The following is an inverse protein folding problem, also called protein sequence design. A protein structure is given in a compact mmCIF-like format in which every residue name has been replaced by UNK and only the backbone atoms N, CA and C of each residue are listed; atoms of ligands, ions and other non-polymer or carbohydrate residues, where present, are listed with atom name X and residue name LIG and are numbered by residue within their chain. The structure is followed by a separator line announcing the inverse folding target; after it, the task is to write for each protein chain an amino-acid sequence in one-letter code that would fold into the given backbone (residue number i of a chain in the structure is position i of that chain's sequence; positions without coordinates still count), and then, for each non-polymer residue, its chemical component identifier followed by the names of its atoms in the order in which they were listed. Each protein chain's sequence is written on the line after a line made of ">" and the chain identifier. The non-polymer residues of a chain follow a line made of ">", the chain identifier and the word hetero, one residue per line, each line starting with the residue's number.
data_IF_591542979704
#
_entry.id   IF_591542979704
#
_cell.length_a   1.000
_cell.length_b   1.000
_cell.length_c   1.000
_cell.angle_alpha   90.00
_cell.angle_beta   90.00
_cell.angle_gamma   90.00
#
_symmetry.space_group_name_H-M   'P 1'
#
loop_
_entity.id
_entity.type
_entity.pdbx_description
1 polymer ?
#
# COMPACT_ATOMS: atom_id res chain seq x y z
N UNK A 1 -42.58 -10.63 33.54
CA UNK A 1 -42.74 -10.77 34.95
C UNK A 1 -41.46 -10.75 35.75
N UNK A 2 -40.96 -9.86 36.53
CA UNK A 2 -41.12 -9.82 37.68
C UNK A 2 -39.92 -9.82 38.45
N UNK A 3 -39.14 -8.71 38.71
CA UNK A 3 -38.98 -8.25 39.88
C UNK A 3 -37.87 -8.64 40.86
N UNK A 4 -36.76 -8.52 41.33
CA UNK A 4 -36.70 -7.17 42.24
C UNK A 4 -35.28 -7.41 42.82
N UNK A 5 -34.21 -6.41 42.97
CA UNK A 5 -34.11 -5.08 43.62
C UNK A 5 -33.64 -5.61 45.53
N UNK A 6 -32.47 -4.36 45.83
CA UNK A 6 -32.05 -3.94 47.17
C UNK A 6 -31.12 -4.52 47.49
N UNK A 7 -29.65 -3.77 47.71
CA UNK A 7 -30.00 -2.69 48.46
C UNK A 7 -29.19 -2.53 49.82
N UNK A 8 -28.30 -1.52 49.95
CA UNK A 8 -27.90 -0.92 51.04
C UNK A 8 -26.98 -1.99 52.36
N UNK A 9 -25.92 -0.98 53.25
CA UNK A 9 -25.43 -0.10 53.00
C UNK A 9 -24.64 0.18 54.59
N UNK A 10 -23.85 0.92 54.85
CA UNK A 10 -23.27 1.13 56.31
C UNK A 10 -21.93 0.52 56.93
N UNK A 11 -21.20 2.27 57.02
CA UNK A 11 -20.47 2.02 57.77
C UNK A 11 -21.14 2.89 59.07
N UNK A 12 -20.37 2.93 60.20
CA UNK A 12 -19.13 3.38 60.66
C UNK A 12 -18.34 3.25 62.07
N UNK A 13 -17.52 3.49 61.85
CA UNK A 13 -16.89 3.75 63.65
C UNK A 13 -15.91 2.71 64.78
N UNK A 14 -14.65 3.03 64.54
CA UNK A 14 -13.66 4.32 65.51
C UNK A 14 -13.48 3.16 67.05
N UNK A 15 -12.60 2.82 67.46
CA UNK A 15 -11.97 3.58 68.30
C UNK A 15 -10.65 2.70 69.07
N UNK A 16 -9.62 3.33 69.30
CA UNK A 16 -8.80 3.34 70.68
C UNK A 16 -8.34 2.27 70.93
N UNK A 17 -7.31 1.50 71.42
CA UNK A 17 -6.52 1.90 72.73
C UNK A 17 -4.93 1.05 72.45
N UNK A 18 -4.11 2.20 72.97
CA UNK A 18 -2.96 1.98 73.49
C UNK A 18 -1.57 1.09 73.99
N UNK A 19 -0.50 0.77 73.93
CA UNK A 19 0.32 0.18 74.24
C UNK A 19 0.62 -0.21 75.71
N UNK A 20 1.74 -0.62 76.25
CA UNK A 20 3.56 -0.28 75.99
C UNK A 20 4.14 -1.73 76.09
N UNK A 21 5.18 -1.67 75.83
CA UNK A 21 6.60 -2.54 76.36
C UNK A 21 6.80 -3.89 76.42
N UNK A 22 8.32 -4.47 75.83
CA UNK A 22 9.12 -4.87 76.35
C UNK A 22 10.16 -4.91 75.53
N UNK A 23 11.17 -4.77 76.01
CA UNK A 23 12.54 -4.56 75.73
C UNK A 23 13.05 -6.40 75.24
N UNK A 24 13.92 -7.13 74.19
CA UNK A 24 14.83 -7.97 74.61
C UNK A 24 16.02 -7.76 73.13
N UNK A 25 17.05 -7.46 73.09
CA UNK A 25 17.86 -7.80 72.14
C UNK A 25 18.78 -9.38 72.59
N UNK A 26 19.93 -9.43 71.97
CA UNK A 26 20.48 -10.05 70.49
C UNK A 26 20.95 -11.01 70.83
N UNK A 27 20.46 -11.21 69.04
CA UNK A 27 21.65 -12.71 68.73
C UNK A 27 22.53 -12.41 67.25
N UNK A 28 23.60 -12.14 67.41
CA UNK A 28 24.03 -12.18 65.80
C UNK A 28 23.70 -13.90 65.22
N UNK A 29 23.71 -13.63 64.23
CA UNK A 29 23.88 -14.67 63.06
C UNK A 29 23.91 -14.66 61.91
N UNK A 30 25.03 -15.05 61.32
CA UNK A 30 25.75 -14.17 60.33
C UNK A 30 25.15 -15.13 58.98
N UNK A 31 24.43 -13.99 58.34
CA UNK A 31 24.09 -14.42 56.97
C UNK A 31 24.83 -14.25 55.54
N UNK A 32 25.28 -15.15 55.25
CA UNK A 32 26.36 -15.35 54.16
C UNK A 32 25.42 -14.98 52.81
N UNK A 33 25.81 -13.68 52.53
CA UNK A 33 25.27 -13.01 51.23
C UNK A 33 25.92 -13.15 50.29
N UNK A 34 25.27 -14.66 49.22
CA UNK A 34 25.33 -14.74 48.25
C UNK A 34 24.60 -13.96 46.87
N UNK A 35 26.10 -13.16 46.83
CA UNK A 35 25.58 -12.06 45.24
C UNK A 35 25.85 -12.90 44.03
N UNK A 36 24.29 -12.94 43.48
CA UNK A 36 23.75 -12.97 42.23
C UNK A 36 23.79 -12.20 41.36
N UNK A 37 25.41 -12.04 41.10
CA UNK A 37 25.62 -10.94 39.92
C UNK A 37 24.46 -11.19 38.55
N UNK A 38 23.31 -10.52 38.39
CA UNK A 38 22.49 -10.50 37.31
C UNK A 38 23.40 -10.02 36.46
N UNK A 39 23.40 -11.10 35.32
CA UNK A 39 24.04 -10.38 34.01
C UNK A 39 22.76 -9.87 33.33
N UNK A 40 22.36 -8.83 33.25
CA UNK A 40 21.53 -8.02 32.33
C UNK A 40 22.36 -8.61 30.68
N UNK A 41 21.97 -9.37 30.13
CA UNK A 41 22.38 -9.58 28.79
C UNK A 41 21.49 -8.71 28.21
N UNK A 42 21.66 -7.37 27.40
CA UNK A 42 20.76 -6.62 26.15
C UNK A 42 20.62 -7.24 25.38
N UNK A 43 19.06 -7.52 24.99
CA UNK A 43 18.42 -7.64 24.15
C UNK A 43 18.86 -6.90 23.19
N UNK A 44 19.74 -6.93 22.06
CA UNK A 44 20.31 -6.14 20.77
C UNK A 44 18.62 -6.42 20.12
N UNK A 45 17.66 -6.03 20.13
CA UNK A 45 16.38 -5.85 18.99
C UNK A 45 17.84 -5.14 17.82
N UNK A 46 17.89 -6.44 17.12
CA UNK A 46 18.25 -6.26 15.80
C UNK A 46 17.03 -5.60 15.13
N UNK A 47 16.99 -4.05 14.88
CA UNK A 47 16.34 -3.26 13.44
C UNK A 47 17.25 -3.91 12.38
N UNK A 48 16.78 -4.73 11.58
CA UNK A 48 16.56 -5.03 10.33
C UNK A 48 16.09 -4.05 9.22
N UNK A 49 17.26 -2.72 9.53
CA UNK A 49 16.66 -1.61 8.35
C UNK A 49 17.07 -2.46 7.05
N UNK A 50 15.30 -2.72 6.63
CA UNK A 50 15.35 -3.24 4.78
C UNK A 50 16.05 -2.35 4.51
N UNK A 51 17.18 -2.23 4.03
CA UNK A 51 18.12 -1.81 2.85
C UNK A 51 17.10 -1.75 1.80
N UNK A 52 16.78 -0.42 1.36
CA UNK A 52 15.69 -1.09 -0.13
C UNK A 52 17.10 -0.75 -1.16
N UNK A 53 16.97 -2.25 -1.39
CA UNK A 53 17.78 -2.19 -2.84
C UNK A 53 17.79 -1.39 -3.91
N UNK A 54 18.66 -1.01 -3.59
CA UNK A 54 18.62 0.28 -4.95
C UNK A 54 19.17 -1.06 -6.40
N UNK A 55 18.24 -1.70 -6.55
CA UNK A 55 18.46 -1.79 -7.79
C UNK A 55 18.62 -0.80 -9.02
N UNK A 56 19.33 -1.28 -10.21
CA UNK A 56 19.43 -0.11 -11.23
C UNK A 56 18.06 -0.71 -11.77
N UNK A 57 17.60 0.87 -11.62
CA UNK A 57 16.04 0.74 -12.37
C UNK A 57 15.87 0.85 -13.50
N UNK A 58 15.32 -0.46 -14.48
CA UNK A 58 14.93 -0.99 -15.30
C UNK A 58 14.42 0.42 -16.26
N UNK A 59 15.07 0.50 -17.40
CA UNK A 59 14.80 1.04 -18.48
C UNK A 59 14.49 0.93 -20.33
N UNK A 60 14.20 1.58 -20.67
CA UNK A 60 14.18 1.30 -22.24
C UNK A 60 13.56 -0.08 -22.31
N UNK A 61 14.06 -0.40 -23.68
CA UNK A 61 13.96 -1.94 -24.23
C UNK A 61 13.96 -2.76 -22.86
N UNK A 62 14.99 -3.04 -22.18
CA UNK A 62 15.21 -4.04 -20.71
C UNK A 62 13.96 -3.80 -20.25
N UNK A 63 13.65 -2.90 -20.14
CA UNK A 63 12.47 -2.35 -19.36
C UNK A 63 11.26 -3.08 -20.24
N UNK A 64 10.87 -2.90 -21.06
CA UNK A 64 9.66 -3.62 -22.38
C UNK A 64 10.08 -4.99 -22.15
N UNK A 65 11.57 -5.57 -22.36
CA UNK A 65 11.39 -7.17 -22.55
C UNK A 65 11.23 -7.74 -21.16
N UNK A 66 11.48 -6.98 -20.16
CA UNK A 66 11.01 -7.68 -18.19
C UNK A 66 9.22 -7.97 -18.10
N UNK A 67 8.85 -6.72 -18.63
CA UNK A 67 7.46 -6.53 -18.83
C UNK A 67 6.66 -7.51 -19.76
N UNK A 68 7.73 -7.85 -20.97
CA UNK A 68 6.68 -9.06 -21.93
C UNK A 68 7.12 -10.43 -20.99
N UNK A 69 8.02 -10.64 -20.29
CA UNK A 69 8.11 -11.90 -19.54
C UNK A 69 7.37 -12.12 -18.51
N UNK A 70 6.55 -10.80 -17.87
CA UNK A 70 5.27 -10.78 -17.24
C UNK A 70 6.24 -11.18 -15.38
N UNK A 71 5.11 -11.37 -14.76
CA UNK A 71 5.76 -11.57 -13.45
C UNK A 71 5.68 -10.23 -12.61
N UNK A 72 5.33 -8.87 -12.70
CA UNK A 72 5.09 -7.71 -12.19
C UNK A 72 3.48 -6.91 -11.66
N UNK A 73 3.71 -6.47 -10.91
CA UNK A 73 2.33 -5.34 -10.76
C UNK A 73 2.61 -4.35 -11.24
N UNK A 74 1.81 -3.71 -12.10
CA UNK A 74 1.86 -2.46 -12.80
C UNK A 74 0.81 -1.56 -12.17
N UNK A 75 1.30 -0.41 -11.37
CA UNK A 75 0.36 -0.06 -10.46
C UNK A 75 0.36 1.78 -11.45
N UNK A 76 -0.99 2.23 -11.79
CA UNK A 76 -1.06 3.46 -12.12
C UNK A 76 -1.64 4.56 -11.29
N UNK A 77 -1.65 5.22 -10.94
CA UNK A 77 -2.49 6.46 -10.55
C UNK A 77 -3.50 6.81 -11.50
N UNK A 78 -4.65 7.06 -11.51
CA UNK A 78 -5.40 7.52 -12.46
C UNK A 78 -4.79 9.02 -13.14
N UNK A 79 -5.10 8.80 -14.22
CA UNK A 79 -5.16 9.65 -15.15
C UNK A 79 -5.64 11.62 -14.51
N UNK A 80 -5.20 12.70 -15.55
CA UNK A 80 -5.40 13.96 -14.91
C UNK A 80 -6.73 14.21 -14.77
N UNK A 81 -6.80 14.49 -14.06
CA UNK A 81 -8.34 14.96 -13.67
C UNK A 81 -9.06 16.57 -13.30
N UNK A 82 -10.32 16.86 -13.73
CA UNK A 82 -10.67 18.56 -13.43
C UNK A 82 -10.35 18.63 -11.99
N UNK A 83 -9.76 19.77 -12.15
CA UNK A 83 -8.91 19.95 -10.64
C UNK A 83 -10.07 21.29 -10.15
N UNK A 84 -11.12 21.60 -11.23
CA UNK A 84 -11.87 22.85 -10.53
C UNK A 84 -13.43 22.23 -9.69
N UNK A 85 -13.11 20.41 -9.63
CA UNK A 85 -13.86 19.65 -9.12
C UNK A 85 -13.31 19.25 -7.58
N UNK A 86 -14.03 18.84 -6.74
CA UNK A 86 -14.04 18.36 -5.40
C UNK A 86 -14.93 16.84 -5.76
N UNK A 87 -14.03 16.17 -4.68
CA UNK A 87 -14.53 15.05 -4.19
C UNK A 87 -15.71 15.11 -2.62
N UNK A 88 -16.88 14.98 -3.15
CA UNK A 88 -17.82 15.06 -2.14
C UNK A 88 -18.21 13.77 -0.92
N UNK A 89 -18.13 12.95 -0.35
CA UNK A 89 -18.12 11.88 -0.03
C UNK A 89 -18.86 12.34 1.41
N UNK A 90 -19.99 12.23 1.34
CA UNK A 90 -20.65 12.15 2.60
C UNK A 90 -21.55 10.78 3.59
N UNK A 91 -21.42 9.72 2.67
CA UNK A 91 -22.18 8.49 2.95
C UNK A 91 -21.06 7.04 2.05
N UNK A 92 -21.14 5.82 2.67
CA UNK A 92 -20.34 4.96 1.73
C UNK A 92 -20.83 4.87 0.57
N UNK A 93 -19.76 4.81 -0.76
CA UNK A 93 -20.05 4.36 -1.63
C UNK A 93 -20.68 5.24 -2.69
N UNK A 94 -20.94 6.76 -2.47
CA UNK A 94 -20.59 8.00 -2.94
C UNK A 94 -18.97 7.91 -3.98
N UNK A 95 -18.21 7.71 -3.74
CA UNK A 95 -17.39 7.70 -4.48
C UNK A 95 -17.09 6.87 -5.69
N UNK A 96 -18.50 6.12 -5.74
CA UNK A 96 -18.76 5.52 -7.13
C UNK A 96 -18.95 6.42 -8.27
N UNK A 97 -19.86 7.66 -7.97
CA UNK A 97 -20.42 8.76 -8.54
C UNK A 97 -19.18 9.28 -10.03
N UNK A 98 -20.49 9.16 -11.06
CA UNK A 98 -19.48 9.73 -12.20
C UNK A 98 -19.97 11.11 -12.48
N UNK A 99 -21.15 11.62 -10.91
CA UNK A 99 -21.68 13.04 -11.42
C UNK A 99 -20.57 13.70 -11.01
N UNK A 100 -19.95 15.04 -11.99
CA UNK A 100 -19.57 15.88 -11.95
C UNK A 100 -19.87 16.89 -10.18
N UNK A 101 -20.53 17.19 -9.68
CA UNK A 101 -21.15 18.08 -8.91
C UNK A 101 -20.87 17.25 -7.83
N UNK A 102 -20.68 16.03 -7.51
CA UNK A 102 -20.37 14.96 -6.38
C UNK A 102 -18.83 14.21 -6.39
N UNK A 103 -18.31 14.28 -7.88
CA UNK A 103 -17.18 13.59 -7.81
C UNK A 103 -16.18 13.73 -8.74
N UNK A 104 -15.03 14.25 -8.07
CA UNK A 104 -13.80 14.74 -9.17
C UNK A 104 -13.47 13.46 -10.47
N UNK A 105 -13.86 14.34 -11.74
CA UNK A 105 -13.79 13.38 -12.87
C UNK A 105 -12.56 13.64 -13.54
N UNK A 106 -12.24 12.72 -14.84
CA UNK A 106 -11.20 12.58 -15.95
C UNK A 106 -11.48 14.27 -16.15
N UNK A 107 -10.55 14.78 -16.81
CA UNK A 107 -10.22 15.66 -17.53
C UNK A 107 -10.07 14.77 -19.55
N UNK A 108 -10.30 15.46 -20.42
CA UNK A 108 -10.56 15.14 -21.39
C UNK A 108 -8.90 15.26 -21.71
N UNK A 109 -7.98 15.78 -21.27
CA UNK A 109 -6.56 15.23 -21.61
C UNK A 109 -6.13 13.70 -20.79
N UNK A 110 -6.80 13.97 -20.10
CA UNK A 110 -6.41 12.68 -19.26
C UNK A 110 -7.30 11.46 -20.06
N UNK A 111 -8.29 11.58 -20.46
CA UNK A 111 -8.86 10.66 -21.22
C UNK A 111 -7.99 10.35 -22.34
N UNK A 112 -7.46 11.44 -22.95
CA UNK A 112 -6.44 11.24 -24.13
C UNK A 112 -5.37 10.52 -23.72
N UNK A 113 -4.73 10.32 -22.59
CA UNK A 113 -3.37 10.04 -21.99
C UNK A 113 -3.60 8.31 -21.56
N UNK A 114 -4.81 8.13 -21.40
CA UNK A 114 -5.29 7.13 -20.63
C UNK A 114 -4.94 6.07 -21.83
N UNK A 115 -5.87 6.34 -23.14
CA UNK A 115 -5.89 5.61 -24.01
C UNK A 115 -4.84 5.34 -25.13
N UNK A 116 -3.55 6.53 -25.36
CA UNK A 116 -2.43 6.56 -25.53
C UNK A 116 -1.71 5.45 -24.59
N UNK A 117 -1.46 5.60 -23.45
CA UNK A 117 -0.83 4.67 -22.57
C UNK A 117 -1.38 3.14 -23.33
N UNK A 118 -2.64 2.76 -23.22
CA UNK A 118 -3.21 1.37 -23.33
C UNK A 118 -3.13 1.23 -24.82
N UNK A 119 -3.07 1.83 -26.00
CA UNK A 119 -2.73 1.35 -27.34
C UNK A 119 -0.94 0.73 -27.22
N UNK A 120 0.27 2.23 -26.15
CA UNK A 120 1.58 1.82 -25.90
C UNK A 120 2.06 0.50 -25.55
N UNK A 121 1.01 0.26 -24.37
CA UNK A 121 1.21 -1.58 -23.51
C UNK A 121 0.49 -2.58 -24.84
N UNK A 122 -0.18 -2.40 -25.55
CA UNK A 122 -0.86 -3.26 -26.81
C UNK A 122 0.31 -3.61 -27.84
N UNK A 123 1.00 -2.22 -27.75
CA UNK A 123 1.82 -2.22 -29.39
C UNK A 123 3.52 -2.97 -29.00
N UNK A 124 3.56 -2.76 -27.12
CA UNK A 124 4.55 -3.05 -26.79
C UNK A 124 4.47 -4.80 -26.34
N UNK A 125 3.28 -4.97 -26.41
CA UNK A 125 2.74 -6.84 -26.46
C UNK A 125 2.66 -7.04 -25.00
N UNK A 126 2.98 -6.51 -23.85
CA UNK A 126 2.82 -6.44 -22.65
C UNK A 126 1.56 -7.18 -22.36
N UNK A 127 1.78 -8.61 -21.70
CA UNK A 127 0.79 -9.56 -21.18
C UNK A 127 0.21 -9.08 -20.03
N UNK A 128 -1.06 -8.83 -20.21
CA UNK A 128 -2.03 -8.91 -18.76
C UNK A 128 -2.93 -9.31 -18.34
N UNK A 129 -3.15 -10.49 -17.07
CA UNK A 129 -4.12 -10.97 -16.78
C UNK A 129 -5.08 -10.68 -16.36
N UNK A 130 -4.86 -9.77 -15.06
CA UNK A 130 -6.22 -9.05 -14.68
C UNK A 130 -5.91 -7.74 -14.71
N UNK A 131 -6.58 -6.95 -14.25
CA UNK A 131 -7.02 -5.20 -14.29
C UNK A 131 -8.21 -5.26 -12.99
N UNK A 132 -7.24 -4.44 -12.21
CA UNK A 132 -8.00 -3.99 -10.72
C UNK A 132 -7.87 -2.65 -10.76
N UNK A 133 -9.04 -2.15 -10.51
CA UNK A 133 -9.52 -0.56 -10.24
C UNK A 133 -10.27 -0.41 -9.07
N UNK A 134 -9.79 0.76 -8.00
CA UNK A 134 -10.49 1.30 -7.30
C UNK A 134 -11.63 1.51 -7.75
N UNK A 135 -12.86 1.64 -6.70
CA UNK A 135 -14.39 1.74 -7.16
C UNK A 135 -14.98 3.76 -7.36
N UNK A 136 -13.56 3.92 -7.54
CA UNK A 136 -13.84 5.50 -8.23
C UNK A 136 -14.07 5.83 -9.56
N UNK A 137 -15.45 6.07 -9.95
CA UNK A 137 -15.64 6.59 -11.19
C UNK A 137 -14.25 6.92 -12.06
N UNK A 138 -13.16 8.25 -11.48
CA UNK A 138 -12.12 8.34 -12.25
C UNK A 138 -11.27 7.29 -13.20
N UNK A 139 -11.01 6.35 -11.42
CA UNK A 139 -9.64 5.34 -11.71
C UNK A 139 -10.26 4.13 -12.87
N UNK A 140 -11.81 3.65 -12.53
CA UNK A 140 -12.42 2.67 -13.52
C UNK A 140 -12.50 3.36 -14.89
N UNK A 141 -12.87 4.55 -15.17
CA UNK A 141 -12.73 5.33 -16.70
C UNK A 141 -11.36 5.45 -16.97
N UNK A 142 -10.21 5.40 -16.28
CA UNK A 142 -9.13 5.35 -16.95
C UNK A 142 -8.72 3.70 -16.93
N UNK A 143 -9.31 2.86 -16.43
CA UNK A 143 -8.67 1.67 -16.52
C UNK A 143 -9.42 0.86 -18.06
N UNK A 144 -10.88 1.60 -17.88
CA UNK A 144 -11.75 1.30 -19.07
C UNK A 144 -11.04 2.08 -20.93
N UNK A 145 -10.41 3.13 -20.61
CA UNK A 145 -9.38 3.79 -21.83
C UNK A 145 -8.57 3.31 -22.02
N UNK A 146 -7.52 2.86 -21.14
CA UNK A 146 -6.47 1.89 -21.46
C UNK A 146 -6.88 0.64 -22.01
N UNK A 147 -8.15 -0.02 -21.81
CA UNK A 147 -8.45 -1.25 -22.72
C UNK A 147 -7.60 -3.02 -22.25
N UNK A 148 -7.10 -2.62 -21.48
CA UNK A 148 -5.93 -4.21 -20.80
C UNK A 148 -6.89 -5.26 -20.77
N UNK A 149 -7.99 -5.32 -20.58
CA UNK A 149 -8.66 -6.59 -20.30
C UNK A 149 -10.16 -6.38 -19.50
N UNK A 150 -10.63 -7.23 -19.23
CA UNK A 150 -11.39 -7.08 -18.09
C UNK A 150 -11.50 -6.18 -16.40
N UNK A 151 -12.09 -5.52 -15.94
CA UNK A 151 -11.88 -4.71 -15.20
C UNK A 151 -12.88 -5.15 -13.99
N UNK A 152 -12.28 -5.32 -12.74
CA UNK A 152 -12.22 -5.98 -11.46
C UNK A 152 -12.81 -4.51 -10.48
N UNK A 153 -13.23 -4.33 -10.17
CA UNK A 153 -13.09 -3.34 -8.63
C UNK A 153 -12.81 -4.25 -7.38
N UNK A 154 -12.27 -3.54 -6.36
CA UNK A 154 -11.25 -3.76 -5.04
C UNK A 154 -11.61 -2.42 -4.45
N UNK A 155 -11.96 -2.35 -3.07
CA UNK A 155 -11.27 -1.95 -2.53
C UNK A 155 -10.36 -1.79 -1.38
N UNK A 156 -9.36 -2.83 -1.71
CA UNK A 156 -8.17 -2.90 -1.01
C UNK A 156 -6.92 -1.33 -1.92
N UNK A 157 -7.55 -0.89 -2.83
CA UNK A 157 -6.57 0.39 -3.24
C UNK A 157 -7.40 1.76 -3.14
N UNK A 158 -8.21 1.84 -2.08
CA UNK A 158 -9.37 3.18 -2.26
C UNK A 158 -8.61 4.41 -1.51
N UNK A 159 -8.69 5.49 -2.37
CA UNK A 159 -8.23 6.58 -2.05
C UNK A 159 -8.21 6.69 -0.44
N UNK A 160 -6.94 7.25 0.38
CA UNK A 160 -6.89 7.11 1.87
C UNK A 160 -7.91 8.27 2.44
N UNK A 161 -8.87 8.86 1.50
CA UNK A 161 -9.42 10.51 2.53
C UNK A 161 -10.81 9.68 2.74
N UNK A 162 -10.92 8.02 2.38
CA UNK A 162 -12.47 7.08 2.85
C UNK A 162 -11.40 6.09 3.58
N UNK A 163 -10.61 5.82 3.91
CA UNK A 163 -9.65 4.73 4.82
C UNK A 163 -10.93 4.45 5.93
N UNK A 164 -11.48 4.91 6.56
CA UNK A 164 -12.27 4.72 7.88
C UNK A 164 -13.61 3.81 7.61
N UNK A 165 -14.25 4.21 6.32
CA UNK A 165 -14.91 2.93 5.61
C UNK A 165 -14.64 1.77 5.71
N UNK A 166 -13.27 1.27 5.17
CA UNK A 166 -12.72 0.15 5.20
C UNK A 166 -11.53 -0.26 6.19
N UNK A 167 -12.18 -0.08 7.81
CA UNK A 167 -11.55 -0.70 8.85
C UNK A 167 -10.04 0.64 9.46
N UNK A 168 -10.26 2.00 9.01
CA UNK A 168 -8.66 3.02 8.80
C UNK A 168 -7.58 3.12 8.33
N UNK A 169 -7.10 3.72 8.12
CA UNK A 169 -5.51 3.89 7.45
C UNK A 169 -4.84 2.51 7.59
N UNK A 170 -4.23 2.01 8.63
CA UNK A 170 -3.32 1.31 8.68
C UNK A 170 -3.74 -0.12 8.27
N UNK A 171 -5.28 -0.93 8.30
CA UNK A 171 -5.67 -1.39 7.54
C UNK A 171 -5.73 -1.33 6.37
N UNK A 172 -6.41 -0.59 5.18
CA UNK A 172 -6.05 0.17 3.80
C UNK A 172 -4.54 -0.17 3.29
N UNK A 173 -3.57 0.32 4.13
CA UNK A 173 -2.47 -0.29 3.72
C UNK A 173 -1.82 -1.59 3.39
N UNK A 174 -2.32 -2.06 4.67
CA UNK A 174 -2.25 -3.77 4.55
C UNK A 174 -2.56 -4.38 3.61
N UNK A 175 -3.75 -4.01 3.03
CA UNK A 175 -3.84 -4.85 2.28
C UNK A 175 -3.79 -4.28 0.92
N UNK A 176 -3.48 -2.86 1.00
CA UNK A 176 -2.46 -2.12 -0.52
C UNK A 176 -1.43 -3.43 -0.81
N UNK A 177 -0.84 -3.53 0.57
CA UNK A 177 0.43 -4.23 0.29
C UNK A 177 0.58 -5.43 -0.13
N UNK A 178 -0.79 -5.68 -0.11
CA UNK A 178 -1.23 -7.23 -0.09
C UNK A 178 -1.06 -7.82 -1.60
N UNK A 179 -2.07 -6.56 -1.94
CA UNK A 179 -2.22 -6.50 -3.46
C UNK A 179 -0.98 -5.95 -4.61
N UNK A 180 -0.39 -5.41 -3.26
CA UNK A 180 1.11 -5.14 -4.50
C UNK A 180 2.28 -6.29 -4.90
N UNK A 181 1.90 -6.98 -3.46
CA UNK A 181 2.63 -8.56 -3.48
C UNK A 181 2.67 -9.86 -4.07
N UNK A 182 1.15 -9.64 -4.40
CA UNK A 182 0.21 -10.58 -4.83
C UNK A 182 1.08 -10.65 -6.61
N UNK A 183 1.34 -12.17 -6.47
CA UNK A 183 2.01 -12.83 -7.66
C UNK A 183 1.13 -13.13 -8.75
N UNK A 184 1.73 -12.53 -10.25
CA UNK A 184 0.48 -12.57 -11.12
C UNK A 184 0.98 -13.88 -11.81
N UNK A 185 -0.19 -13.80 -13.04
CA UNK A 185 -0.18 -15.86 -13.09
C UNK A 185 1.16 -15.66 -14.04
N UNK A 186 1.65 -16.66 -14.37
CA UNK A 186 3.10 -17.12 -15.09
C UNK A 186 3.42 -16.25 -16.27
N UNK A 187 3.84 -16.01 -17.27
CA UNK A 187 3.92 -14.91 -18.27
C UNK A 187 3.08 -13.85 -18.66
N UNK A 188 2.42 -13.27 -17.10
CA UNK A 188 1.66 -11.93 -17.56
C UNK A 188 2.07 -11.01 -16.35
N UNK A 189 1.36 -10.04 -16.21
CA UNK A 189 1.64 -9.07 -15.32
C UNK A 189 0.06 -8.63 -14.92
N UNK A 190 0.00 -8.08 -13.82
CA UNK A 190 -1.36 -7.68 -12.94
C UNK A 190 -1.27 -5.63 -12.94
N UNK A 191 -2.30 -5.05 -13.35
CA UNK A 191 -2.29 -4.17 -13.69
C UNK A 191 -3.56 -3.40 -12.69
N UNK A 192 -2.94 -2.33 -12.10
CA UNK A 192 -3.53 -1.61 -10.91
C UNK A 192 -3.54 -0.51 -10.95
N UNK A 193 -5.26 0.09 -11.20
CA UNK A 193 -5.55 1.60 -11.30
C UNK A 193 -5.93 1.95 -10.26
N UNK A 194 -5.40 3.34 -9.18
CA UNK A 194 -5.93 3.55 -8.17
C UNK A 194 -5.40 5.29 -7.84
N UNK A 195 -4.73 5.25 -6.70
CA UNK A 195 -4.57 6.84 -6.28
C UNK A 195 -3.71 7.23 -5.93
N UNK A 196 -3.11 8.53 -5.88
CA UNK A 196 -1.21 8.41 -5.37
C UNK A 196 -1.12 8.31 -3.70
N UNK A 197 -1.73 8.73 -3.18
CA UNK A 197 -2.36 8.87 -1.70
C UNK A 197 -1.70 7.32 -1.13
N UNK A 198 -2.73 6.06 -1.33
CA UNK A 198 -2.78 4.91 -0.98
C UNK A 198 -1.60 4.12 -1.24
N UNK A 199 -1.02 4.49 -2.93
CA UNK A 199 0.32 4.19 -2.90
C UNK A 199 1.76 4.81 -2.51
N UNK A 200 1.06 6.37 -1.71
CA UNK A 200 2.48 6.54 -0.78
C UNK A 200 2.63 6.28 0.18
N UNK A 201 1.23 6.16 1.37
CA UNK A 201 1.21 5.36 2.39
C UNK A 201 1.74 4.23 2.10
N UNK A 202 1.55 3.25 1.04
CA UNK A 202 2.00 1.88 1.17
C UNK A 202 3.62 1.64 0.86
N UNK A 203 4.30 2.54 0.13
CA UNK A 203 5.40 2.28 -0.52
C UNK A 203 6.40 3.30 -0.24
N UNK A 204 6.10 4.67 0.48
CA UNK A 204 7.04 5.42 0.47
C UNK A 204 6.85 6.67 -0.67
N UNK A 205 6.44 6.12 -1.61
CA UNK A 205 6.80 6.68 -3.26
C UNK A 205 5.22 7.08 -3.56
N UNK A 206 5.30 8.30 -3.91
CA UNK A 206 4.27 9.27 -4.53
C UNK A 206 3.81 9.29 -5.94
N UNK A 207 3.33 8.92 -6.62
CA UNK A 207 2.90 8.91 -8.49
C UNK A 207 2.24 9.68 -8.84
N UNK A 208 3.19 9.90 -9.69
CA UNK A 208 2.30 11.34 -10.38
C UNK A 208 0.93 11.02 -11.22
N UNK A 209 -0.15 11.84 -11.39
CA UNK A 209 -1.00 11.33 -12.22
C UNK A 209 -0.87 10.88 -13.62
N UNK A 210 -0.85 9.66 -13.89
CA UNK A 210 -0.54 8.74 -15.17
C UNK A 210 0.51 7.75 -14.86
N UNK A 211 0.91 8.65 -13.93
CA UNK A 211 2.11 7.88 -13.64
C UNK A 211 2.53 5.97 -13.60
N UNK A 212 2.87 5.21 -14.18
CA UNK A 212 2.89 3.89 -13.86
C UNK A 212 4.29 3.25 -12.81
N UNK A 213 3.96 2.78 -11.77
CA UNK A 213 5.55 2.27 -11.21
C UNK A 213 4.97 0.84 -10.99
N UNK A 214 6.08 0.50 -11.63
CA UNK A 214 5.71 -1.03 -12.02
C UNK A 214 6.79 -1.97 -10.45
N UNK A 215 5.57 -2.86 -9.98
CA UNK A 215 6.67 -3.68 -8.35
C UNK A 215 6.92 -4.86 -8.85
N UNK A 216 7.72 -5.26 -8.48
CA UNK A 216 8.32 -7.16 -8.26
C UNK A 216 7.87 -7.27 -7.19
N UNK A 217 6.76 -8.16 -6.94
CA UNK A 217 6.07 -8.73 -5.79
C UNK A 217 7.07 -10.31 -5.84
N UNK A 218 7.59 -10.32 -4.57
CA UNK A 218 8.18 -11.07 -3.97
C UNK A 218 7.46 -12.30 -2.78
N UNK A 219 6.11 -11.95 -3.33
CA UNK A 219 4.81 -12.79 -2.48
C UNK A 219 4.75 -12.22 -0.45
N UNK A 220 4.31 -13.01 0.46
CA UNK A 220 4.20 -12.60 1.95
C UNK A 220 4.49 -11.58 1.68
N UNK A 221 3.83 -10.35 1.35
CA UNK A 221 3.56 -9.00 1.67
C UNK A 221 4.48 -8.02 0.90
N UNK A 222 5.63 -8.38 0.45
CA UNK A 222 6.86 -8.67 -0.17
C UNK A 222 6.54 -7.91 -1.17
N UNK A 223 7.54 -6.82 -2.44
CA UNK A 223 7.72 -6.47 -3.27
C UNK A 223 9.23 -5.34 -3.22
N UNK A 224 9.39 -5.25 -4.65
CA UNK A 224 10.07 -3.84 -4.74
C UNK A 224 10.17 -2.91 -5.85
N UNK A 225 9.82 -1.60 -5.69
CA UNK A 225 9.63 -0.62 -7.10
C UNK A 225 10.94 -1.20 -7.71
N UNK A 226 10.89 -1.75 -9.07
CA UNK A 226 11.74 -1.45 -9.76
C UNK A 226 11.92 -0.61 -11.02
N UNK A 227 10.49 0.04 -11.78
CA UNK A 227 10.82 0.90 -12.38
C UNK A 227 9.59 1.80 -12.08
N UNK A 228 9.22 3.38 -12.58
CA UNK A 228 8.93 4.44 -12.82
C UNK A 228 8.96 4.74 -14.41
N UNK A 229 7.05 4.61 -14.78
CA UNK A 229 6.77 5.34 -15.95
C UNK A 229 6.45 6.10 -15.96
N UNK A 230 6.45 7.83 -16.22
CA UNK A 230 5.89 8.75 -16.29
C UNK A 230 5.02 8.52 -18.11
N UNK A 231 3.66 9.17 -18.15
CA UNK A 231 3.21 9.43 -19.25
C UNK A 231 3.65 9.28 -20.62
N UNK A 232 4.68 10.49 -20.46
CA UNK A 232 5.39 10.84 -22.25
C UNK A 232 6.54 9.93 -21.73
N UNK A 233 6.68 8.93 -21.35
CA UNK A 233 7.99 7.59 -21.79
C UNK A 233 7.10 6.26 -22.50
N UNK A 234 5.74 6.42 -22.05
CA UNK A 234 5.32 5.05 -23.56
C UNK A 234 5.68 5.10 -24.93
N UNK A 235 5.39 6.45 -25.05
CA UNK A 235 5.66 6.83 -27.03
C UNK A 235 7.28 6.28 -26.94
N UNK A 236 8.05 6.86 -26.01
CA UNK A 236 9.42 6.67 -26.38
C UNK A 236 9.95 5.26 -26.55
N UNK A 237 9.19 4.69 -25.09
CA UNK A 237 9.50 2.89 -25.16
C UNK A 237 9.23 2.18 -26.68
N UNK A 238 7.94 2.32 -26.98
CA UNK A 238 7.62 1.95 -28.47
C UNK A 238 8.19 2.47 -29.64
N UNK A 239 9.15 3.61 -29.39
CA UNK A 239 9.55 3.91 -30.67
C UNK A 239 10.98 3.23 -30.60
N UNK A 240 11.77 3.25 -29.08
CA UNK A 240 12.61 2.35 -29.47
C UNK A 240 12.82 0.67 -29.37
N UNK A 241 11.74 -0.23 -29.02
CA UNK A 241 10.89 -1.39 -28.92
C UNK A 241 11.18 -1.46 -30.57
N UNK A 242 10.13 -0.52 -31.50
CA UNK A 242 10.48 -0.46 -32.78
C UNK A 242 11.47 -0.63 -33.51
N UNK A 243 12.84 -0.28 -33.12
CA UNK A 243 14.10 0.58 -33.66
C UNK A 243 14.87 -0.26 -33.86
N UNK A 244 15.56 -0.58 -34.89
CA UNK A 244 16.13 -2.04 -35.62
C UNK A 244 17.68 -1.63 -34.90
N UNK A 245 18.06 -1.18 -34.52
CA UNK A 245 19.28 -0.57 -33.56
C UNK A 245 19.05 -1.54 -32.63
N UNK A 246 18.10 -1.89 -31.84
CA UNK A 246 17.78 -2.69 -30.96
C UNK A 246 18.68 -4.15 -30.86
N UNK A 247 18.50 -4.76 -32.30
CA UNK A 247 19.03 -5.84 -32.59
C UNK A 247 20.74 -5.94 -33.11
N UNK A 248 21.31 -4.79 -32.52
CA UNK A 248 22.47 -4.51 -32.36
C UNK A 248 22.99 -4.63 -30.73
N UNK A 249 22.10 -4.20 -30.17
CA UNK A 249 22.44 -3.91 -28.30
C UNK A 249 22.99 -5.60 -28.13
N UNK A 250 24.14 -5.49 -26.97
CA UNK A 250 24.27 -6.86 -26.08
C UNK A 250 23.08 -6.68 -25.03
N UNK A 251 22.43 -8.20 -24.57
CA UNK A 251 21.99 -8.12 -23.17
C UNK A 251 22.35 -7.58 -22.12
N UNK A 252 21.74 -6.47 -21.47
CA UNK A 252 22.33 -6.17 -20.02
C UNK A 252 22.57 -7.03 -19.23
N UNK A 253 23.27 -7.17 -18.53
CA UNK A 253 23.38 -7.41 -17.04
C UNK A 253 22.51 -7.92 -16.68
N UNK A 254 21.89 -9.22 -15.92
CA UNK A 254 20.58 -8.68 -15.17
C UNK A 254 21.23 -9.36 -13.94
#
# INVERSE_FOLDING_TARGET
>A
LVLESWCCGGSPLANTHRNPLAVDKPRCAFAVRVAFALVAIPALCNVEVVAAQTGTALRGWALVETLREGGYNIYFRHVATNWSQADRVAEAGDWTSCDPDRMRQLADAGRQTASAIGDAMRALQIPVAHVFASPYCRTVETARLMQMGKIETTTDIMNMRVAEYFGGPSALIERARERLSTLPPAGTNIVLVAHGNVFRDATGVYPKEAEAIVCRPTGKGSYSVVARIPPQAWERLVAEWRSPTRALSPPQPR
#
